data_IF_516227824943
#
_entry.id   IF_516227824943
#
_cell.length_a   1.000
_cell.length_b   1.000
_cell.length_c   1.000
_cell.angle_alpha   90.00
_cell.angle_beta   90.00
_cell.angle_gamma   90.00
#
_symmetry.space_group_name_H-M   'P 1'
#
loop_
_entity.id
_entity.type
_entity.pdbx_description
1 polymer ?
#
# COMPACT_ATOMS: atom_id res chain seq x y z
N UNK A 1 -77.31 -12.41 -9.92
CA UNK A 1 -76.36 -12.32 -10.69
C UNK A 1 -75.70 -11.45 -10.50
N UNK A 2 -75.13 -10.84 -9.38
CA UNK A 2 -74.17 -10.83 -8.49
C UNK A 2 -73.02 -10.37 -9.63
N UNK A 3 -72.72 -9.11 -9.87
CA UNK A 3 -71.54 -8.29 -10.29
C UNK A 3 -69.82 -8.47 -9.18
N UNK A 4 -69.59 -9.08 -9.40
CA UNK A 4 -68.77 -9.84 -8.48
C UNK A 4 -67.41 -8.31 -8.98
N UNK A 5 -66.95 -7.51 -8.50
CA UNK A 5 -65.58 -6.20 -8.47
C UNK A 5 -64.35 -7.53 -8.35
N UNK A 6 -63.67 -7.22 -9.17
CA UNK A 6 -62.18 -8.32 -9.06
C UNK A 6 -61.03 -6.67 -8.48
N UNK A 7 -60.45 -6.91 -7.23
CA UNK A 7 -59.75 -5.94 -6.66
C UNK A 7 -58.66 -4.82 -7.44
N UNK A 8 -58.31 -3.99 -7.06
CA UNK A 8 -57.18 -3.25 -7.47
C UNK A 8 -56.06 -4.05 -7.55
N UNK A 9 -55.10 -3.73 -7.88
CA UNK A 9 -53.88 -4.47 -8.29
C UNK A 9 -52.92 -3.02 -7.71
N UNK A 10 -52.82 -2.92 -6.59
CA UNK A 10 -51.51 -2.17 -5.61
C UNK A 10 -49.83 -2.78 -5.83
N UNK A 11 -49.41 -1.85 -6.00
CA UNK A 11 -48.18 -2.50 -6.45
C UNK A 11 -47.45 -2.32 -5.45
N UNK A 12 -46.57 -3.55 -5.25
CA UNK A 12 -45.40 -3.97 -4.97
C UNK A 12 -44.40 -2.66 -4.23
N UNK A 13 -44.65 -2.51 -3.24
CA UNK A 13 -43.49 -1.31 -2.78
C UNK A 13 -42.73 -2.15 -2.34
N UNK A 14 -41.22 -2.42 -2.83
CA UNK A 14 -40.29 -2.68 -2.60
C UNK A 14 -40.18 -2.02 -1.78
N UNK A 15 -39.82 -2.86 -0.53
CA UNK A 15 -39.41 -2.14 1.03
C UNK A 15 -38.32 -1.81 1.53
N UNK A 16 -37.79 -1.19 0.76
CA UNK A 16 -36.61 -0.45 1.03
C UNK A 16 -36.06 -0.75 2.40
N UNK A 17 -35.48 -1.96 2.93
CA UNK A 17 -35.51 -1.95 4.69
C UNK A 17 -34.83 0.02 5.30
N UNK A 18 -35.73 0.71 5.67
CA UNK A 18 -35.16 1.58 6.49
C UNK A 18 -33.70 0.83 7.68
N UNK A 19 -32.73 1.31 7.21
CA UNK A 19 -31.40 1.13 7.76
C UNK A 19 -31.66 2.11 9.38
N UNK A 20 -31.56 1.32 10.30
CA UNK A 20 -31.94 2.05 11.56
C UNK A 20 -30.32 2.13 12.20
N UNK A 21 -30.52 3.59 12.68
CA UNK A 21 -29.07 4.42 12.72
C UNK A 21 -27.95 3.44 13.51
N UNK A 22 -28.34 3.06 14.16
CA UNK A 22 -27.63 1.81 15.69
C UNK A 22 -27.13 0.94 14.77
N UNK A 23 -27.47 0.11 14.39
CA UNK A 23 -27.21 -1.23 13.64
C UNK A 23 -25.80 -1.68 13.26
N UNK A 24 -24.51 -2.14 13.53
CA UNK A 24 -23.73 -2.45 12.69
C UNK A 24 -23.90 -3.66 11.93
N UNK A 25 -23.40 -3.05 10.81
CA UNK A 25 -23.71 -3.84 9.36
C UNK A 25 -22.62 -5.19 9.22
N UNK A 26 -21.54 -4.59 10.10
CA UNK A 26 -20.11 -5.26 10.09
C UNK A 26 -20.44 -6.38 11.08
N UNK A 27 -20.14 -7.85 11.17
CA UNK A 27 -19.99 -8.52 11.85
C UNK A 27 -18.95 -9.84 12.40
N UNK A 28 -17.43 -8.35 12.87
CA UNK A 28 -16.69 -9.41 12.93
C UNK A 28 -16.58 -10.82 13.76
N UNK A 29 -17.07 -11.50 14.50
CA UNK A 29 -17.31 -13.03 14.44
C UNK A 29 -17.35 -13.22 13.58
N UNK A 30 -17.57 -13.46 12.43
CA UNK A 30 -17.54 -14.14 11.22
C UNK A 30 -16.16 -13.56 10.20
N UNK A 31 -15.05 -12.66 10.82
CA UNK A 31 -14.19 -12.59 10.09
C UNK A 31 -13.17 -13.87 10.29
N UNK A 32 -12.62 -14.17 9.28
CA UNK A 32 -11.99 -15.04 8.61
C UNK A 32 -10.90 -14.79 7.30
N UNK A 33 -9.16 -14.96 8.09
CA UNK A 33 -8.19 -15.14 7.34
C UNK A 33 -7.94 -16.31 6.98
N UNK A 34 -7.96 -17.57 6.80
CA UNK A 34 -7.49 -18.70 7.00
C UNK A 34 -7.33 -18.78 5.24
N UNK A 35 -7.62 -18.03 4.25
CA UNK A 35 -7.64 -18.01 3.12
C UNK A 35 -6.17 -17.17 2.98
N UNK A 36 -5.53 -16.80 3.81
CA UNK A 36 -4.28 -15.65 3.35
C UNK A 36 -3.82 -16.05 4.12
N UNK A 37 -2.63 -16.56 2.44
CA UNK A 37 -1.17 -16.90 2.45
C UNK A 37 0.26 -15.65 3.40
N UNK A 38 0.33 -15.53 4.86
CA UNK A 38 1.49 -14.87 4.81
C UNK A 38 3.05 -14.94 4.16
N UNK A 39 3.26 -16.58 3.20
CA UNK A 39 4.59 -16.55 3.14
C UNK A 39 5.11 -17.68 3.28
N UNK A 40 5.28 -17.13 4.84
CA UNK A 40 5.67 -17.89 6.02
C UNK A 40 5.32 -18.37 6.79
N UNK A 41 5.89 -19.19 8.09
CA UNK A 41 5.77 -20.04 9.07
C UNK A 41 5.29 -18.36 10.29
N UNK A 42 4.40 -18.80 11.34
CA UNK A 42 4.24 -17.64 12.22
C UNK A 42 5.01 -17.33 13.22
N UNK A 43 5.83 -18.46 13.53
CA UNK A 43 7.53 -17.99 13.99
C UNK A 43 8.45 -17.53 13.54
N UNK A 44 8.39 -17.13 11.82
CA UNK A 44 9.19 -16.44 11.09
C UNK A 44 8.79 -15.20 11.28
N UNK A 45 7.68 -15.11 11.42
CA UNK A 45 7.04 -13.64 11.14
C UNK A 45 7.24 -13.68 12.71
N UNK A 46 6.43 -13.74 13.63
CA UNK A 46 7.37 -13.53 15.43
C UNK A 46 8.81 -12.97 15.29
N UNK A 47 9.69 -13.69 14.84
CA UNK A 47 11.15 -13.63 14.77
C UNK A 47 11.34 -12.60 14.13
N UNK A 48 10.83 -11.92 13.04
CA UNK A 48 11.11 -11.05 12.73
C UNK A 48 10.81 -9.39 12.62
N UNK A 49 9.41 -9.55 13.23
CA UNK A 49 8.96 -8.33 14.17
C UNK A 49 9.97 -8.17 15.73
N UNK A 50 10.49 -9.45 16.20
CA UNK A 50 11.44 -9.07 17.47
C UNK A 50 12.99 -8.34 16.60
N UNK A 51 13.20 -9.55 15.47
CA UNK A 51 14.45 -8.73 15.26
C UNK A 51 14.21 -7.15 14.32
N UNK A 52 13.04 -6.70 14.33
CA UNK A 52 13.03 -5.65 13.32
C UNK A 52 12.83 -4.72 14.63
N UNK A 53 12.46 -4.79 15.80
CA UNK A 53 12.21 -3.98 17.31
C UNK A 53 13.09 -3.72 17.77
N UNK A 54 14.47 -4.61 17.71
CA UNK A 54 15.99 -4.84 18.21
C UNK A 54 17.04 -4.19 17.65
N UNK A 55 17.01 -4.81 16.35
CA UNK A 55 18.27 -4.75 15.38
C UNK A 55 18.22 -3.16 14.27
N UNK A 56 16.80 -2.69 14.52
CA UNK A 56 16.73 -1.69 13.51
C UNK A 56 16.76 -0.23 13.95
N UNK A 57 16.62 0.50 15.33
CA UNK A 57 16.81 1.24 16.60
C UNK A 57 18.21 1.23 16.74
N UNK A 58 19.05 0.01 17.13
CA UNK A 58 20.34 0.09 17.68
C UNK A 58 21.82 0.39 16.03
N UNK A 59 20.90 0.11 15.25
CA UNK A 59 21.89 0.07 13.92
C UNK A 59 22.21 1.53 13.83
N UNK A 60 23.24 2.42 14.01
CA UNK A 60 23.57 3.65 13.40
C UNK A 60 22.84 4.32 12.45
N UNK A 61 22.55 5.62 12.47
CA UNK A 61 22.01 6.04 11.44
C UNK A 61 23.01 6.07 10.00
N UNK A 62 24.10 5.86 9.97
CA UNK A 62 24.53 5.62 8.54
C UNK A 62 25.63 4.18 8.80
N UNK A 63 24.69 3.61 9.30
CA UNK A 63 24.70 1.95 8.71
C UNK A 63 23.58 1.40 8.12
N UNK A 64 24.34 1.86 6.91
CA UNK A 64 23.34 1.02 6.04
C UNK A 64 23.02 -0.69 5.89
N UNK A 65 24.28 -1.29 5.62
CA UNK A 65 24.78 -2.25 5.39
C UNK A 65 23.93 -3.74 6.25
N UNK A 66 23.89 -3.35 7.63
CA UNK A 66 23.44 -4.09 8.12
C UNK A 66 21.93 -4.46 8.26
N UNK A 67 21.41 -3.69 8.30
CA UNK A 67 19.87 -3.49 8.10
C UNK A 67 19.73 -3.99 6.21
N UNK A 68 20.47 -3.74 5.24
CA UNK A 68 20.33 -4.86 4.04
C UNK A 68 20.17 -6.44 3.99
N UNK A 69 21.24 -6.33 5.06
CA UNK A 69 21.78 -7.51 4.97
C UNK A 69 20.69 -8.41 5.61
N UNK A 70 20.15 -8.29 7.05
CA UNK A 70 19.14 -8.41 7.95
C UNK A 70 18.09 -8.54 7.02
N UNK A 71 17.67 -7.68 6.05
CA UNK A 71 16.19 -7.62 5.48
C UNK A 71 16.04 -8.84 4.64
N UNK A 72 17.62 -9.20 3.50
CA UNK A 72 18.03 -9.74 2.59
C UNK A 72 17.86 -11.38 2.88
N UNK A 73 18.50 -11.19 4.65
CA UNK A 73 18.69 -12.56 5.29
C UNK A 73 16.41 -13.33 5.65
N UNK A 74 15.88 -12.18 5.48
CA UNK A 74 14.44 -12.22 5.63
C UNK A 74 13.51 -12.48 4.58
N UNK A 75 14.37 -12.80 3.26
CA UNK A 75 14.07 -12.98 1.70
C UNK A 75 13.68 -11.32 1.26
N UNK A 76 13.72 -10.60 1.82
CA UNK A 76 13.76 -9.49 1.16
C UNK A 76 14.43 -9.12 -0.24
N UNK A 77 14.01 -8.91 -1.06
CA UNK A 77 15.24 -8.89 -2.28
C UNK A 77 15.52 -6.90 -2.45
N UNK A 78 17.04 -6.50 -2.08
CA UNK A 78 17.33 -5.45 -1.91
C UNK A 78 18.73 -5.31 -3.00
N UNK A 79 18.61 -4.28 -3.55
CA UNK A 79 19.68 -3.37 -4.25
C UNK A 79 21.16 -3.31 -4.02
N UNK A 80 22.42 -2.89 -4.78
CA UNK A 80 23.37 -1.93 -4.67
C UNK A 80 22.74 -0.74 -3.93
N UNK A 81 23.97 -0.36 -3.01
CA UNK A 81 23.44 1.07 -3.01
C UNK A 81 22.24 1.45 -1.79
N UNK A 82 21.49 0.85 -1.73
CA UNK A 82 20.44 0.74 -1.09
C UNK A 82 20.53 1.76 0.62
N UNK A 83 19.86 3.05 0.38
CA UNK A 83 20.13 3.59 2.06
C UNK A 83 18.74 3.13 2.49
N UNK A 84 18.55 2.69 3.71
CA UNK A 84 17.32 2.38 4.45
C UNK A 84 17.74 3.01 5.82
N UNK A 85 16.66 4.36 6.38
CA UNK A 85 16.72 4.60 7.70
C UNK A 85 16.36 3.98 8.97
N UNK A 86 16.90 3.66 10.16
CA UNK A 86 16.55 3.11 11.18
C UNK A 86 15.55 2.62 11.91
N UNK A 87 14.33 3.80 11.50
CA UNK A 87 12.96 3.80 11.99
C UNK A 87 11.86 3.33 10.64
N UNK A 88 12.20 3.08 9.45
CA UNK A 88 11.20 2.17 8.34
C UNK A 88 11.10 0.89 9.11
N UNK A 89 9.89 0.39 8.62
CA UNK A 89 9.56 -0.96 9.31
C UNK A 89 9.01 -1.46 7.70
N UNK A 90 9.29 -2.85 7.66
CA UNK A 90 8.30 -4.17 6.69
C UNK A 90 7.45 -4.85 7.17
N UNK A 91 6.38 -5.51 7.33
CA UNK A 91 5.29 -6.46 7.49
C UNK A 91 6.28 -7.68 6.94
N UNK A 92 6.03 -7.80 6.20
CA UNK A 92 6.63 -8.98 5.50
C UNK A 92 8.08 -8.87 4.61
N UNK A 93 9.41 -8.97 5.32
CA UNK A 93 10.31 -8.77 4.01
C UNK A 93 10.62 -9.35 2.75
N UNK A 94 9.83 -10.69 2.97
CA UNK A 94 10.02 -11.61 2.05
C UNK A 94 9.09 -11.33 0.48
N UNK A 95 7.96 -10.28 0.93
CA UNK A 95 7.51 -10.08 -0.35
C UNK A 95 7.91 -7.98 -0.45
N UNK A 96 8.79 -7.61 -0.37
CA UNK A 96 9.21 -6.66 -0.67
C UNK A 96 10.59 -6.63 -1.77
N UNK A 97 10.62 -6.00 -2.57
CA UNK A 97 11.68 -5.60 -3.99
C UNK A 97 12.14 -4.22 -3.77
N UNK A 98 13.23 -4.07 -3.49
CA UNK A 98 14.23 -2.73 -3.69
C UNK A 98 15.38 -2.65 -4.25
N UNK A 99 15.15 -1.79 -5.85
CA UNK A 99 15.98 -1.51 -6.61
C UNK A 99 17.05 -0.86 -5.87
N UNK A 100 18.75 -0.70 -7.18
CA UNK A 100 19.57 -0.64 -6.85
C UNK A 100 19.58 1.22 -6.40
N UNK A 101 20.52 2.13 -5.63
CA UNK A 101 20.41 3.40 -5.58
C UNK A 101 19.37 3.84 -5.02
N UNK A 102 18.37 3.09 -4.37
CA UNK A 102 16.83 3.76 -3.64
C UNK A 102 17.20 4.13 -2.20
N UNK A 103 16.19 4.69 -1.51
CA UNK A 103 16.15 5.76 -0.72
C UNK A 103 14.73 5.56 0.36
N UNK A 104 15.17 4.98 1.49
CA UNK A 104 13.46 4.60 2.36
C UNK A 104 14.06 5.81 3.38
N UNK A 105 13.22 6.93 3.61
CA UNK A 105 13.34 7.75 4.59
C UNK A 105 12.86 6.83 5.99
N UNK A 106 12.84 7.66 6.93
CA UNK A 106 12.28 7.18 8.09
C UNK A 106 10.98 7.11 8.71
N UNK A 107 10.85 6.30 9.02
CA UNK A 107 9.02 6.50 9.35
C UNK A 107 8.42 5.39 8.28
N UNK A 108 9.34 5.16 7.08
CA UNK A 108 8.44 4.84 5.92
C UNK A 108 7.56 3.22 6.43
N UNK A 109 6.68 3.14 6.39
CA UNK A 109 5.93 1.83 6.85
C UNK A 109 5.64 0.74 5.44
N UNK A 110 5.97 -0.09 5.34
CA UNK A 110 5.90 -1.11 4.29
C UNK A 110 4.75 -2.49 4.61
N UNK A 111 3.66 -1.84 4.63
CA UNK A 111 2.46 -2.67 5.00
C UNK A 111 2.41 -3.39 3.94
N UNK A 112 3.17 -4.29 3.87
CA UNK A 112 2.94 -5.69 2.71
C UNK A 112 2.45 -7.27 2.67
N UNK A 113 1.02 -7.02 2.84
CA UNK A 113 0.19 -8.28 3.13
C UNK A 113 0.76 -8.75 1.27
N UNK A 114 0.71 -8.41 1.05
CA UNK A 114 1.11 -7.99 -0.89
C UNK A 114 2.51 -7.82 -1.30
N UNK A 115 2.82 -7.88 -2.49
CA UNK A 115 4.18 -7.47 -2.92
C UNK A 115 4.10 -6.35 -3.29
N UNK A 116 5.54 -5.24 -2.47
CA UNK A 116 5.59 -4.25 -2.44
C UNK A 116 7.24 -4.11 -3.54
N UNK A 117 7.11 -3.54 -5.03
CA UNK A 117 7.99 -3.40 -5.69
C UNK A 117 8.94 -2.36 -5.76
N UNK A 118 10.15 -1.58 -5.11
CA UNK A 118 10.60 -0.32 -5.54
C UNK A 118 11.11 -0.33 -6.41
N UNK A 119 11.45 0.58 -7.65
CA UNK A 119 12.33 0.26 -8.78
C UNK A 119 13.90 0.67 -8.40
N UNK A 120 14.68 0.99 -8.92
CA UNK A 120 16.13 1.22 -9.12
C UNK A 120 15.87 3.22 -8.98
N UNK A 121 17.02 3.61 -8.35
CA UNK A 121 17.18 5.21 -8.05
C UNK A 121 15.47 5.83 -7.36
N UNK A 122 15.09 5.40 -7.23
CA UNK A 122 14.11 5.93 -6.26
C UNK A 122 13.70 6.19 -4.74
N UNK A 123 12.74 7.60 -4.40
CA UNK A 123 13.15 7.80 -3.18
C UNK A 123 11.78 7.88 -2.46
N UNK A 124 11.81 7.10 -1.52
CA UNK A 124 10.53 6.97 -0.54
C UNK A 124 10.87 7.87 0.37
N UNK A 125 10.10 9.23 0.79
CA UNK A 125 10.50 10.00 1.65
C UNK A 125 9.41 9.34 3.18
N UNK A 126 10.49 10.36 4.26
CA UNK A 126 10.41 10.10 5.68
C UNK A 126 8.30 9.77 5.78
N UNK A 127 8.09 9.60 6.29
CA UNK A 127 6.24 8.88 7.00
C UNK A 127 5.15 8.30 5.76
N UNK A 128 6.26 7.84 5.15
CA UNK A 128 4.86 7.10 3.65
C UNK A 128 4.99 5.99 4.30
N UNK A 129 3.45 5.35 3.62
CA UNK A 129 2.76 4.46 4.50
C UNK A 129 2.32 3.93 2.63
N UNK A 130 3.13 2.71 2.32
CA UNK A 130 2.86 1.76 1.72
C UNK A 130 1.80 0.22 1.84
N UNK A 131 0.43 1.11 1.76
CA UNK A 131 -0.31 -0.25 2.04
C UNK A 131 -1.36 -1.23 0.81
N UNK A 132 -1.11 -2.80 0.87
CA UNK A 132 -1.36 -3.80 -0.26
C UNK A 132 -2.28 -4.15 0.59
N UNK A 133 -2.99 -3.88 1.98
CA UNK A 133 -3.69 -4.87 2.73
C UNK A 133 -5.29 -3.63 2.48
N UNK A 134 -6.09 -4.24 2.41
CA UNK A 134 -7.28 -3.16 2.77
C UNK A 134 -8.64 -4.46 2.87
N UNK A 135 -10.08 -4.01 3.06
CA UNK A 135 -10.94 -4.95 3.30
C UNK A 135 -11.99 -4.84 2.26
N UNK A 136 -13.33 -5.92 2.57
CA UNK A 136 -14.47 -5.67 1.35
C UNK A 136 -15.29 -5.06 2.52
N UNK A 137 -15.84 -3.79 1.83
CA UNK A 137 -16.43 -3.14 2.46
C UNK A 137 -17.99 -3.37 2.40
N UNK A 138 -17.95 -4.29 1.45
CA UNK A 138 -19.22 -5.11 0.64
C UNK A 138 -19.87 -5.97 1.29
N UNK A 139 -18.63 -6.84 2.13
CA UNK A 139 -18.91 -8.17 2.88
C UNK A 139 -19.06 -7.79 4.42
N UNK A 140 -19.67 -7.84 4.75
CA UNK A 140 -20.74 -8.19 6.82
C UNK A 140 -19.27 -8.66 7.39
N UNK A 141 -18.75 -9.59 6.89
CA UNK A 141 -17.59 -10.26 7.44
C UNK A 141 -16.30 -9.67 7.43
N UNK A 142 -16.53 -8.28 6.46
CA UNK A 142 -14.89 -7.80 6.98
C UNK A 142 -13.54 -8.13 6.13
N UNK A 143 -14.03 -9.86 5.26
CA UNK A 143 -13.02 -9.90 4.83
C UNK A 143 -11.81 -9.18 3.96
N UNK A 144 -10.42 -9.78 4.85
CA UNK A 144 -9.35 -9.39 3.80
C UNK A 144 -9.26 -9.05 2.05
N UNK A 145 -8.58 -7.50 1.82
CA UNK A 145 -8.47 -7.95 0.33
C UNK A 145 -6.77 -7.37 0.29
N UNK A 146 -5.90 -8.00 -0.51
CA UNK A 146 -4.61 -7.15 -0.92
C UNK A 146 -4.56 -7.02 -2.14
N UNK A 147 -3.21 -6.10 -2.61
CA UNK A 147 -3.11 -6.14 -4.27
C UNK A 147 -1.71 -5.26 -4.39
N UNK A 148 -1.00 -5.77 -5.00
CA UNK A 148 0.15 -5.40 -4.84
C UNK A 148 0.60 -3.69 -4.92
N UNK A 149 1.81 -3.20 -4.58
CA UNK A 149 2.17 -1.90 -5.06
C UNK A 149 3.40 -2.09 -5.96
N UNK A 150 3.27 -0.65 -6.81
CA UNK A 150 5.13 -1.23 -7.90
C UNK A 150 5.02 0.23 -7.83
N UNK A 151 5.98 0.72 -7.70
CA UNK A 151 6.81 2.21 -8.30
C UNK A 151 8.20 2.21 -9.26
N UNK A 152 7.91 2.46 -10.25
CA UNK A 152 9.08 2.75 -11.08
C UNK A 152 9.90 3.46 -11.15
N UNK A 153 11.25 3.11 -11.89
CA UNK A 153 11.97 3.69 -11.97
C UNK A 153 12.18 5.27 -11.49
N UNK A 154 13.33 5.66 -10.88
CA UNK A 154 13.34 6.89 -10.64
C UNK A 154 12.64 8.14 -10.23
N UNK A 155 11.42 7.43 -9.56
CA UNK A 155 10.11 7.73 -9.09
C UNK A 155 10.57 8.67 -7.52
N UNK A 156 10.02 9.54 -7.03
CA UNK A 156 9.65 10.24 -5.74
C UNK A 156 8.32 10.41 -5.44
N UNK A 157 8.52 9.61 -4.16
CA UNK A 157 7.05 9.47 -3.38
C UNK A 157 7.94 10.66 -1.98
N UNK A 158 7.19 12.05 -2.50
CA UNK A 158 7.92 12.57 -0.97
C UNK A 158 7.19 12.20 0.66
N UNK A 159 7.54 12.66 1.75
CA UNK A 159 7.10 12.77 2.69
C UNK A 159 5.15 12.46 2.90
N UNK A 160 5.54 11.67 4.01
CA UNK A 160 3.82 11.84 4.64
C UNK A 160 2.74 11.25 3.42
N UNK A 161 3.48 10.44 2.71
CA UNK A 161 2.49 9.93 1.47
C UNK A 161 1.00 8.79 1.89
N UNK A 162 0.18 8.99 1.42
CA UNK A 162 -0.60 7.14 1.37
C UNK A 162 -0.74 6.89 0.42
N UNK A 163 -0.16 5.47 -0.27
CA UNK A 163 -0.43 4.50 -1.53
C UNK A 163 -1.04 3.53 -1.21
N UNK A 164 -2.68 3.52 -1.72
CA UNK A 164 -3.16 2.20 -1.59
C UNK A 164 -3.54 0.98 -2.37
N UNK A 165 -3.58 0.21 -1.66
CA UNK A 165 -3.53 -1.08 -2.79
C UNK A 165 -3.80 -1.15 -4.33
N UNK A 166 -2.96 -2.17 -4.84
CA UNK A 166 -2.88 -2.14 -6.67
C UNK A 166 -2.59 -1.00 -6.85
N UNK A 167 -1.66 0.34 -6.32
CA UNK A 167 -1.48 1.17 -7.04
C UNK A 167 0.17 0.67 -7.85
N UNK A 168 -0.09 1.73 -8.94
CA UNK A 168 1.05 1.34 -9.72
C UNK A 168 1.38 3.01 -10.03
N UNK A 169 2.46 3.44 -9.59
CA UNK A 169 3.41 4.44 -9.60
C UNK A 169 4.25 4.69 -10.80
N UNK A 170 4.22 5.21 -11.84
CA UNK A 170 5.12 5.20 -13.02
C UNK A 170 5.94 5.32 -13.20
N UNK A 171 7.48 5.04 -13.96
CA UNK A 171 9.06 5.52 -13.57
C UNK A 171 8.88 7.27 -14.04
N UNK A 172 9.70 7.64 -12.92
CA UNK A 172 10.07 9.00 -13.16
C UNK A 172 8.71 10.05 -12.37
N UNK A 173 7.88 9.22 -12.02
CA UNK A 173 6.99 10.06 -11.23
C UNK A 173 7.03 11.03 -9.81
N UNK A 174 7.16 11.88 -9.68
CA UNK A 174 7.01 13.02 -8.59
C UNK A 174 5.46 12.69 -7.70
N UNK A 175 5.09 12.40 -6.63
CA UNK A 175 4.34 12.52 -5.95
C UNK A 175 4.63 13.83 -4.68
N UNK A 176 3.95 15.01 -4.77
CA UNK A 176 3.52 15.80 -3.80
C UNK A 176 3.83 15.06 -2.52
N UNK A 177 4.26 15.75 -1.27
CA UNK A 177 4.07 15.74 0.02
C UNK A 177 2.76 15.42 0.00
N UNK A 178 2.95 14.99 1.25
CA UNK A 178 0.71 14.59 1.83
C UNK A 178 -0.26 14.24 0.91
N UNK A 179 0.52 13.39 0.07
CA UNK A 179 -0.57 13.25 -1.25
C UNK A 179 -0.70 11.75 -0.59
N UNK A 180 -2.27 11.44 -1.50
CA UNK A 180 -3.51 10.06 -1.17
C UNK A 180 -3.68 9.38 -2.14
N UNK A 181 -2.71 8.41 -2.24
CA UNK A 181 -2.50 7.86 -4.01
C UNK A 181 -3.51 6.78 -3.92
N UNK A 182 -4.67 6.78 -4.40
CA UNK A 182 -5.87 5.84 -4.81
C UNK A 182 -5.61 5.53 -5.85
N UNK A 183 -5.14 5.68 -7.33
CA UNK A 183 -5.07 5.28 -7.88
C UNK A 183 -3.67 5.19 -9.13
N UNK A 184 -3.46 4.37 -9.64
CA UNK A 184 -1.76 4.58 -10.37
C UNK A 184 -2.15 6.10 -11.08
N UNK A 185 -0.37 6.10 -11.24
CA UNK A 185 0.05 7.14 -11.75
C UNK A 185 0.63 7.43 -12.92
N UNK A 186 0.64 7.97 -13.99
CA UNK A 186 1.39 7.96 -14.85
C UNK A 186 2.75 8.32 -14.98
N UNK A 187 3.77 7.73 -15.65
CA UNK A 187 5.22 8.07 -15.71
C UNK A 187 5.48 9.39 -16.33
N UNK A 188 6.95 9.93 -15.46
CA UNK A 188 6.96 11.02 -15.79
C UNK A 188 6.69 12.19 -15.60
N UNK A 189 5.20 12.48 -14.73
CA UNK A 189 4.49 13.65 -14.30
C UNK A 189 4.75 13.95 -13.03
N UNK A 190 4.21 14.93 -12.13
CA UNK A 190 4.25 15.22 -11.05
C UNK A 190 2.73 15.16 -10.45
N UNK A 191 2.45 14.71 -9.65
CA UNK A 191 1.10 14.39 -9.31
C UNK A 191 0.80 14.77 -7.83
N UNK A 192 -0.35 15.41 -7.17
CA UNK A 192 0.07 15.73 -6.14
C UNK A 192 -1.70 15.92 -5.33
N UNK A 193 -1.92 15.67 -3.91
CA UNK A 193 -3.51 15.89 -3.78
C UNK A 193 -4.04 14.51 -3.07
N UNK A 194 -5.25 14.98 -2.30
CA UNK A 194 -5.70 14.20 -2.15
C UNK A 194 -7.40 14.29 -2.47
N UNK A 195 -7.74 13.36 -3.31
CA UNK A 195 -7.23 11.93 -3.88
C UNK A 195 -6.09 12.61 -4.63
N UNK A 196 -4.69 11.75 -4.79
CA UNK A 196 -3.57 12.37 -5.72
C UNK A 196 -4.11 12.60 -7.08
N UNK A 197 -3.44 13.49 -8.13
CA UNK A 197 -3.80 13.35 -9.41
C UNK A 197 -2.72 14.54 -10.06
N UNK A 198 -2.51 14.01 -11.40
CA UNK A 198 -1.43 14.36 -12.14
C UNK A 198 -1.55 16.04 -12.00
N UNK A 199 -0.48 16.91 -12.10
CA UNK A 199 -0.42 18.20 -12.17
C UNK A 199 0.29 19.16 -13.23
N UNK A 200 0.94 17.93 -14.17
CA UNK A 200 2.09 18.67 -14.43
C UNK A 200 3.27 17.60 -15.19
N UNK A 201 3.77 17.72 -16.25
CA UNK A 201 5.06 16.99 -16.36
C UNK A 201 6.31 17.12 -15.46
N UNK A 202 6.82 16.01 -15.25
CA UNK A 202 8.53 16.40 -14.38
C UNK A 202 9.74 16.80 -15.76
N UNK A 203 9.46 18.19 -15.61
CA UNK A 203 10.86 18.19 -16.32
C UNK A 203 11.90 18.28 -15.37
N UNK A 204 13.25 17.80 -16.23
CA UNK A 204 14.78 16.84 -15.73
C UNK A 204 15.96 18.47 -16.48
N UNK A 205 16.72 19.15 -15.94
CA UNK A 205 17.38 20.21 -16.48
C UNK A 205 18.29 19.21 -16.95
N UNK A 206 18.83 19.08 -18.40
CA UNK A 206 20.24 18.68 -19.12
C UNK A 206 19.59 17.36 -19.42
N UNK A 207 18.44 16.99 -19.75
CA UNK A 207 17.70 16.22 -20.71
C UNK A 207 17.68 16.71 -21.89
N UNK A 208 18.58 16.82 -22.58
CA UNK A 208 18.62 16.70 -24.20
C UNK A 208 18.04 15.60 -24.56
N UNK A 209 16.70 15.67 -25.77
CA UNK A 209 16.38 14.68 -25.92
C UNK A 209 16.97 13.97 -27.06
N UNK A 210 17.64 12.69 -26.30
CA UNK A 210 18.41 11.82 -27.04
C UNK A 210 16.62 11.17 -27.38
N UNK A 211 16.17 11.89 -28.99
CA UNK A 211 15.18 10.63 -30.08
C UNK A 211 16.14 11.09 -31.41
#
# INVERSE_FOLDING_TARGET
MSDSIPPSVNNSADASKAVTPDEAWVDLRQYDQSWYDRGRSGWVVLLWWLVQAIAFPLTPHSAHAPRRFLLKLFGARIGQGVVIRPTARFTYPWKVEIGDYSWIGDDVVFYSLDQIQIGQHCVISQKTYLCTGSHDIQDPAFRLKTAPIKVGNGAWVATDCFVAPGVEIGANTVVGARSSVFSSLPAGQVCKGTPCRPCGVREMKGREEQN
#
